data_IF_585860648076
#
_entry.id   IF_585860648076
#
_cell.length_a   1.000
_cell.length_b   1.000
_cell.length_c   1.000
_cell.angle_alpha   90.00
_cell.angle_beta   90.00
_cell.angle_gamma   90.00
#
_symmetry.space_group_name_H-M   'P 1'
#
loop_
_entity.id
_entity.type
_entity.pdbx_description
1 polymer ?
#
# COMPACT_ATOMS: atom_id res chain seq x y z
N UNK A 1 0.89 -8.08 -5.25
CA UNK A 1 0.15 -7.06 -4.00
C UNK A 1 -0.49 -8.23 -3.21
N UNK A 2 -0.28 -8.55 -2.00
CA UNK A 2 -1.42 -9.66 -1.20
C UNK A 2 -1.69 -8.94 0.22
N UNK A 3 -3.02 -8.71 1.00
CA UNK A 3 -3.29 -8.15 1.83
C UNK A 3 -2.42 -8.89 2.85
N UNK A 4 -1.84 -7.73 3.59
CA UNK A 4 -1.08 -8.04 4.81
C UNK A 4 0.25 -8.40 4.20
N UNK A 5 1.10 -8.20 3.19
CA UNK A 5 2.22 -7.40 2.67
C UNK A 5 2.81 -6.50 3.39
N UNK A 6 3.80 -6.50 3.77
CA UNK A 6 4.71 -5.12 4.53
C UNK A 6 5.81 -5.20 3.39
N UNK A 7 5.61 -3.28 3.04
CA UNK A 7 6.43 -2.93 2.45
C UNK A 7 7.56 -1.99 3.17
N UNK A 8 8.43 -2.48 3.32
CA UNK A 8 9.41 -1.33 3.82
C UNK A 8 10.30 -0.50 2.79
N UNK A 9 9.97 1.02 3.10
CA UNK A 9 10.39 2.04 2.03
C UNK A 9 12.00 2.63 2.83
N UNK A 10 12.45 3.29 2.18
CA UNK A 10 13.81 3.77 2.20
C UNK A 10 13.96 4.97 3.24
N UNK A 11 12.87 5.72 3.44
CA UNK A 11 12.88 7.17 3.93
C UNK A 11 10.99 7.32 3.95
N UNK A 12 11.10 8.52 5.05
CA UNK A 12 9.72 8.96 5.22
C UNK A 12 8.80 9.26 3.63
N UNK A 13 9.64 10.22 2.33
CA UNK A 13 9.47 10.63 1.20
C UNK A 13 8.67 9.33 0.70
N UNK A 14 9.75 8.35 0.46
CA UNK A 14 9.54 7.29 -0.19
C UNK A 14 8.43 6.90 0.09
N UNK A 15 8.39 6.43 1.31
CA UNK A 15 6.76 5.62 2.00
C UNK A 15 5.99 6.84 1.32
N UNK A 16 5.72 8.17 1.83
CA UNK A 16 4.28 8.69 1.38
C UNK A 16 4.47 8.68 -0.30
N UNK A 17 5.23 8.39 -1.07
CA UNK A 17 5.14 8.71 -2.45
C UNK A 17 4.47 6.69 -3.01
N UNK A 18 4.76 6.21 -2.04
CA UNK A 18 4.38 4.31 -2.40
C UNK A 18 3.19 4.44 -1.95
N UNK A 19 2.56 4.88 -0.81
CA UNK A 19 1.40 5.03 -0.06
C UNK A 19 0.17 5.52 -1.27
N UNK A 20 0.49 7.00 -1.58
CA UNK A 20 -0.11 7.82 -2.60
C UNK A 20 -0.59 6.82 -4.24
N UNK A 21 1.02 6.42 -4.33
CA UNK A 21 1.12 5.57 -5.80
C UNK A 21 -0.03 4.35 -5.41
N UNK A 22 -0.02 3.42 -4.78
CA UNK A 22 -0.73 3.17 -4.18
C UNK A 22 -2.49 2.88 -3.84
N UNK A 23 -2.16 4.10 -3.49
CA UNK A 23 -4.22 4.70 -3.24
C UNK A 23 -4.36 4.53 -4.48
N UNK A 24 -3.99 5.85 -5.50
CA UNK A 24 -3.91 5.46 -6.82
C UNK A 24 -4.08 4.32 -7.65
N UNK A 25 -3.18 2.64 -7.12
CA UNK A 25 -3.56 1.68 -7.93
C UNK A 25 -5.23 1.15 -7.15
N UNK A 26 -5.90 1.80 -6.20
CA UNK A 26 -7.20 1.36 -5.59
C UNK A 26 -6.35 0.30 -3.87
N UNK A 27 -5.17 -0.02 -3.87
CA UNK A 27 -4.53 -0.38 -2.68
C UNK A 27 -4.71 0.59 -1.34
N UNK A 28 -4.97 -0.49 -0.73
CA UNK A 28 -5.10 0.47 0.47
C UNK A 28 -3.92 0.17 1.38
N UNK A 29 -3.55 0.98 1.86
CA UNK A 29 -1.97 0.94 3.22
C UNK A 29 -2.62 1.73 4.15
N UNK A 30 -1.93 0.83 5.51
CA UNK A 30 -1.57 1.45 6.60
C UNK A 30 0.07 1.34 7.42
N UNK A 31 0.16 2.65 7.86
CA UNK A 31 1.43 2.85 8.23
C UNK A 31 1.54 2.19 9.72
N UNK A 32 2.62 0.91 9.77
CA UNK A 32 2.91 0.01 10.97
C UNK A 32 3.89 0.54 11.45
N UNK A 33 5.05 1.12 11.06
CA UNK A 33 6.35 1.38 11.65
C UNK A 33 6.65 2.65 10.74
N UNK A 34 8.19 2.63 11.38
CA UNK A 34 9.06 3.99 10.78
C UNK A 34 9.43 3.35 9.37
N UNK A 35 9.13 4.77 8.42
CA UNK A 35 9.42 4.22 7.19
C UNK A 35 8.63 2.40 6.65
N UNK A 36 7.78 2.12 7.41
CA UNK A 36 7.03 1.07 6.71
C UNK A 36 5.80 1.08 6.84
N UNK A 37 5.11 0.12 5.59
CA UNK A 37 3.66 0.52 5.47
C UNK A 37 2.95 -0.71 4.96
N UNK A 38 1.35 -1.64 5.61
CA UNK A 38 1.65 -2.76 5.39
C UNK A 38 -0.10 -2.09 4.01
N UNK A 39 -0.13 -3.14 3.18
CA UNK A 39 -1.36 -3.35 2.65
C UNK A 39 -2.60 -4.41 3.26
N UNK A 40 -3.68 -3.30 3.91
CA UNK A 40 -4.68 -3.85 4.26
C UNK A 40 -5.81 -3.80 3.35
N UNK A 41 -5.80 -3.75 2.33
CA UNK A 41 -6.68 -3.91 1.20
C UNK A 41 -6.70 -4.22 -0.16
N UNK A 42 -6.97 -4.43 -1.35
CA UNK A 42 -6.89 -4.27 -2.73
C UNK A 42 -8.25 -4.52 -3.03
N UNK A 43 -8.60 -3.17 -3.57
CA UNK A 43 -10.13 -3.01 -4.42
C UNK A 43 -9.26 -3.56 -5.74
N UNK A 44 -9.43 -4.77 -5.97
CA UNK A 44 -9.53 -5.50 -7.19
C UNK A 44 -10.81 -5.06 -7.99
N UNK A 45 -10.43 -4.37 -9.24
CA UNK A 45 -11.44 -4.09 -10.19
C UNK A 45 -12.31 -5.57 -10.42
N UNK A 46 -12.37 -6.42 -9.52
CA UNK A 46 -13.29 -7.35 -10.08
C UNK A 46 -14.36 -7.00 -11.12
N UNK A 47 -13.80 -6.88 -11.97
CA UNK A 47 -15.26 -7.06 -13.27
C UNK A 47 -15.90 -8.25 -12.74
N UNK A 48 -17.17 -8.45 -12.07
CA UNK A 48 -17.84 -9.39 -12.19
C UNK A 48 -18.25 -10.32 -13.63
N UNK A 49 -17.78 -11.26 -13.81
CA UNK A 49 -17.96 -12.12 -15.13
C UNK A 49 -20.02 -12.20 -14.89
#
# INVERSE_FOLDING_TARGET
MAIGEIIICTGPEDLFRRAEELQQKGVKTVFVARNTIKIVGVMTAQKAS
#
